data_IF_172462160963
#
_entry.id   IF_172462160963
#
_cell.length_a   1.000
_cell.length_b   1.000
_cell.length_c   1.000
_cell.angle_alpha   90.00
_cell.angle_beta   90.00
_cell.angle_gamma   90.00
#
_symmetry.space_group_name_H-M   'P 1'
#
loop_
_entity.id
_entity.type
_entity.pdbx_description
1 polymer ?
#
# COMPACT_ATOMS: atom_id res chain seq x y z
N UNK A 1 -37.30 5.45 3.67
CA UNK A 1 -37.94 6.93 4.26
C UNK A 1 -37.12 6.83 5.39
N UNK A 2 -36.43 7.98 5.85
CA UNK A 2 -35.96 7.53 7.46
C UNK A 2 -37.37 7.74 8.36
N UNK A 3 -37.12 6.77 9.44
CA UNK A 3 -37.57 6.75 10.44
C UNK A 3 -37.86 8.18 10.93
N UNK A 4 -38.79 8.56 11.25
CA UNK A 4 -39.06 9.69 12.33
C UNK A 4 -39.15 9.39 13.70
N UNK A 5 -38.43 9.54 14.89
CA UNK A 5 -38.95 9.04 16.04
C UNK A 5 -39.18 10.03 16.54
N UNK A 6 -39.94 10.24 17.92
CA UNK A 6 -40.80 10.86 18.75
C UNK A 6 -39.52 11.26 19.35
N UNK A 7 -38.75 11.92 19.59
CA UNK A 7 -37.94 12.62 20.58
C UNK A 7 -38.55 12.57 22.33
N UNK A 8 -39.81 12.52 22.35
CA UNK A 8 -40.08 12.71 23.72
C UNK A 8 -40.26 10.85 23.98
N UNK A 9 -41.06 10.09 23.11
CA UNK A 9 -41.34 8.98 23.30
C UNK A 9 -40.41 7.57 23.13
N UNK A 10 -39.59 8.09 22.52
CA UNK A 10 -38.71 6.86 21.58
C UNK A 10 -39.21 6.19 20.50
N UNK A 11 -40.69 6.75 20.37
CA UNK A 11 -41.48 5.60 19.53
C UNK A 11 -41.63 6.25 17.96
N UNK A 12 -41.87 5.52 17.16
CA UNK A 12 -41.60 5.62 15.98
C UNK A 12 -42.96 4.82 15.07
N UNK A 13 -43.86 4.79 15.48
CA UNK A 13 -45.70 4.45 15.38
C UNK A 13 -46.29 5.61 15.09
N UNK A 14 -47.32 5.43 14.62
CA UNK A 14 -48.43 6.54 14.80
C UNK A 14 -47.84 8.69 14.43
N UNK A 15 -47.29 8.38 13.56
CA UNK A 15 -46.07 9.91 13.54
C UNK A 15 -47.25 10.54 12.01
N UNK A 16 -47.50 11.60 12.60
CA UNK A 16 -48.22 11.96 11.45
C UNK A 16 -47.86 13.92 10.80
N UNK A 17 -47.55 13.94 9.61
CA UNK A 17 -47.43 14.71 9.31
C UNK A 17 -48.45 16.44 9.67
N UNK A 18 -48.18 17.17 10.02
CA UNK A 18 -48.63 18.68 10.64
C UNK A 18 -48.39 19.17 9.62
N UNK A 19 -47.61 20.00 9.12
CA UNK A 19 -47.04 20.88 7.98
C UNK A 19 -45.86 20.74 7.36
N UNK A 20 -45.29 21.32 5.92
CA UNK A 20 -44.32 21.37 5.24
C UNK A 20 -43.56 22.48 5.13
N UNK A 21 -42.17 23.41 5.65
CA UNK A 21 -42.02 24.49 5.75
C UNK A 21 -41.44 24.55 4.13
N UNK A 22 -41.55 25.90 3.71
CA UNK A 22 -40.68 26.41 2.18
C UNK A 22 -39.41 26.07 2.22
N UNK A 23 -38.38 25.81 3.40
CA UNK A 23 -37.06 25.20 3.50
C UNK A 23 -36.92 23.40 3.08
N UNK A 24 -38.41 22.85 3.02
CA UNK A 24 -38.30 21.26 2.60
C UNK A 24 -38.08 20.80 4.23
N UNK A 25 -38.40 21.70 5.43
CA UNK A 25 -38.61 20.46 6.79
C UNK A 25 -39.79 19.83 6.86
N UNK A 26 -40.27 19.34 7.47
CA UNK A 26 -41.44 18.68 7.67
C UNK A 26 -41.81 18.76 9.25
N UNK A 27 -42.93 19.52 9.39
CA UNK A 27 -43.02 19.17 11.08
C UNK A 27 -44.48 18.31 11.17
N UNK A 28 -43.65 17.31 11.89
CA UNK A 28 -44.19 16.02 12.00
C UNK A 28 -44.81 16.08 13.85
N UNK A 29 -46.27 15.48 14.35
CA UNK A 29 -46.67 15.10 15.75
C UNK A 29 -46.68 13.58 15.72
N UNK A 30 -46.63 13.09 17.08
CA UNK A 30 -46.91 12.11 17.63
C UNK A 30 -47.97 11.94 18.36
N UNK A 31 -48.68 10.64 18.23
CA UNK A 31 -49.62 11.18 18.91
C UNK A 31 -49.92 10.97 20.70
N UNK A 32 -48.44 11.32 21.22
CA UNK A 32 -48.32 11.95 22.60
C UNK A 32 -47.91 13.48 22.83
N UNK A 33 -48.87 14.09 21.36
CA UNK A 33 -48.69 15.30 20.87
C UNK A 33 -47.98 15.89 21.08
N UNK A 34 -46.99 15.60 20.92
CA UNK A 34 -45.54 16.57 20.70
C UNK A 34 -45.30 16.62 19.47
N UNK A 35 -44.74 17.65 18.86
CA UNK A 35 -44.78 18.40 17.43
C UNK A 35 -43.06 18.79 16.91
N UNK A 36 -41.99 18.28 16.30
CA UNK A 36 -40.96 18.65 16.06
C UNK A 36 -40.56 18.55 14.63
N UNK A 37 -39.57 19.17 14.11
CA UNK A 37 -38.91 19.64 12.62
C UNK A 37 -38.39 18.29 13.03
N UNK A 38 -38.47 17.62 11.43
CA UNK A 38 -37.80 16.31 10.93
C UNK A 38 -37.33 16.87 9.40
N UNK A 39 -36.16 17.04 9.79
CA UNK A 39 -35.53 17.27 8.31
C UNK A 39 -34.81 15.54 7.51
N UNK A 40 -35.39 15.11 6.55
CA UNK A 40 -34.90 14.17 5.93
C UNK A 40 -33.41 14.34 5.41
N UNK A 41 -32.30 13.43 6.20
CA UNK A 41 -30.97 13.35 6.04
C UNK A 41 -30.35 13.97 4.29
N UNK A 42 -30.10 14.55 4.14
CA UNK A 42 -29.61 14.60 2.79
C UNK A 42 -28.98 13.55 2.58
N UNK A 43 -29.37 12.99 1.22
CA UNK A 43 -28.03 11.76 0.82
C UNK A 43 -26.84 12.72 0.93
N UNK A 44 -25.96 11.66 1.27
CA UNK A 44 -23.76 12.16 1.16
C UNK A 44 -24.51 11.74 -0.17
N UNK A 45 -23.64 13.33 -0.83
CA UNK A 45 -23.65 13.61 -2.46
C UNK A 45 -22.60 11.95 -2.86
N UNK A 46 -23.16 11.39 -3.77
CA UNK A 46 -22.16 10.46 -4.35
C UNK A 46 -21.22 10.80 -4.78
N UNK A 47 -19.70 10.98 -4.53
CA UNK A 47 -18.69 11.32 -5.15
C UNK A 47 -18.78 10.47 -6.42
N UNK A 48 -18.34 10.77 -7.56
CA UNK A 48 -18.23 9.70 -8.52
C UNK A 48 -16.87 8.57 -7.94
N UNK A 49 -17.59 7.64 -8.07
CA UNK A 49 -16.80 6.17 -8.15
C UNK A 49 -16.07 5.95 -9.24
N UNK A 50 -14.56 6.51 -8.95
CA UNK A 50 -13.73 6.52 -10.65
C UNK A 50 -13.18 5.21 -10.50
N UNK A 51 -13.44 4.85 -11.64
CA UNK A 51 -12.49 3.30 -11.94
C UNK A 51 -11.32 3.30 -12.05
N UNK A 52 -10.90 2.22 -12.03
CA UNK A 52 -9.10 1.68 -11.57
C UNK A 52 -8.42 2.57 -13.12
N UNK A 53 -8.93 2.58 -14.23
CA UNK A 53 -8.02 2.72 -15.21
C UNK A 53 -8.08 4.56 -14.49
N UNK A 54 -9.18 5.35 -14.67
CA UNK A 54 -9.40 6.80 -14.61
C UNK A 54 -8.10 7.55 -13.19
N UNK A 55 -7.95 6.62 -11.97
CA UNK A 55 -7.04 6.76 -11.28
C UNK A 55 -6.03 6.59 -11.56
N UNK A 56 -5.43 5.64 -12.13
CA UNK A 56 -4.32 5.08 -12.76
C UNK A 56 -3.99 6.54 -13.98
N UNK A 57 -4.89 6.89 -14.73
CA UNK A 57 -4.48 7.88 -15.62
C UNK A 57 -4.08 9.50 -14.65
N UNK A 58 -4.61 9.29 -13.51
CA UNK A 58 -4.18 10.71 -13.17
C UNK A 58 -3.36 10.33 -11.67
N UNK A 59 -2.98 9.25 -11.70
CA UNK A 59 -1.76 9.38 -10.77
C UNK A 59 -0.32 9.92 -11.34
N UNK A 60 0.77 10.65 -10.54
CA UNK A 60 1.58 11.36 -11.01
C UNK A 60 2.53 10.36 -11.76
N UNK A 61 3.23 11.24 -12.97
CA UNK A 61 4.11 10.34 -14.07
C UNK A 61 5.25 11.17 -14.07
N UNK A 62 6.41 10.31 -15.01
CA UNK A 62 7.73 10.76 -15.02
C UNK A 62 8.01 11.99 -15.90
N UNK A 63 6.49 12.18 -16.74
CA UNK A 63 6.35 13.91 -17.50
C UNK A 63 6.25 14.98 -16.33
N UNK A 64 5.67 14.56 -15.27
CA UNK A 64 4.74 15.64 -14.38
C UNK A 64 6.54 16.27 -13.34
N UNK A 65 7.80 15.43 -13.86
CA UNK A 65 8.66 15.99 -13.29
C UNK A 65 9.43 16.86 -13.84
N UNK A 66 9.66 18.49 -13.23
CA UNK A 66 10.25 18.93 -14.18
C UNK A 66 11.60 19.39 -14.27
N UNK A 67 11.95 19.75 -15.55
CA UNK A 67 13.11 19.80 -16.18
C UNK A 67 14.63 19.77 -14.96
N UNK A 68 14.64 20.92 -14.23
CA UNK A 68 15.05 20.81 -12.87
C UNK A 68 15.67 19.77 -11.94
N UNK A 69 14.64 19.24 -11.70
CA UNK A 69 14.71 17.85 -11.37
C UNK A 69 15.61 16.87 -11.92
N UNK A 70 14.69 16.83 -13.09
CA UNK A 70 15.92 15.32 -13.88
C UNK A 70 16.89 15.86 -13.78
N UNK A 71 17.42 17.11 -14.46
CA UNK A 71 19.12 17.40 -14.45
C UNK A 71 19.73 17.03 -12.88
N UNK A 72 19.41 17.74 -11.88
CA UNK A 72 19.89 17.35 -10.73
C UNK A 72 19.61 15.78 -10.67
N UNK A 73 19.17 14.74 -10.41
CA UNK A 73 18.69 13.57 -10.57
C UNK A 73 19.76 13.12 -11.74
N UNK A 74 19.90 13.11 -12.76
CA UNK A 74 21.33 12.71 -13.52
C UNK A 74 22.42 13.15 -13.04
N UNK A 75 22.80 14.20 -12.84
CA UNK A 75 23.85 14.36 -12.08
C UNK A 75 24.38 13.76 -10.45
N UNK A 76 23.49 13.74 -10.21
CA UNK A 76 23.60 12.94 -8.71
C UNK A 76 23.92 11.73 -8.95
N UNK A 77 22.93 10.68 -9.82
CA UNK A 77 23.38 9.46 -10.94
C UNK A 77 25.14 9.32 -11.72
N UNK A 78 25.26 10.46 -11.79
CA UNK A 78 26.61 10.58 -12.21
C UNK A 78 27.54 10.55 -11.45
N UNK A 79 27.26 10.80 -10.41
CA UNK A 79 28.23 10.90 -8.87
C UNK A 79 28.30 9.71 -8.33
N UNK A 80 27.54 9.41 -8.33
CA UNK A 80 26.97 7.91 -7.35
C UNK A 80 27.34 6.40 -8.36
N UNK A 81 27.05 6.93 -9.43
CA UNK A 81 27.83 5.53 -10.34
C UNK A 81 29.37 5.66 -10.64
N UNK A 82 29.95 7.09 -10.04
CA UNK A 82 31.28 7.13 -10.46
C UNK A 82 32.11 6.86 -9.04
N UNK A 83 31.49 6.44 -8.36
CA UNK A 83 31.65 5.98 -6.76
C UNK A 83 32.35 4.53 -6.84
N UNK A 84 31.42 3.77 -7.81
CA UNK A 84 31.29 2.35 -8.06
C UNK A 84 30.84 1.61 -6.30
N UNK A 85 30.21 1.96 -5.65
CA UNK A 85 29.36 1.13 -4.91
C UNK A 85 29.26 -0.34 -4.94
N UNK A 86 29.74 -0.95 -3.83
CA UNK A 86 29.93 -2.18 -4.16
C UNK A 86 28.63 -2.42 -3.54
N UNK A 87 28.60 -4.17 -4.19
CA UNK A 87 26.98 -4.95 -4.42
C UNK A 87 27.19 -5.90 -3.07
N UNK A 88 26.09 -6.32 -2.06
CA UNK A 88 26.20 -7.27 -1.60
C UNK A 88 26.07 -8.78 -1.86
N UNK A 89 27.15 -9.24 -2.40
CA UNK A 89 27.30 -10.80 -3.10
C UNK A 89 26.45 -11.87 -2.71
N UNK A 90 25.47 -11.95 -1.46
CA UNK A 90 24.85 -12.85 -1.16
C UNK A 90 23.30 -12.66 -1.52
N UNK A 91 23.09 -11.29 -2.36
CA UNK A 91 22.00 -11.15 -2.35
C UNK A 91 21.27 -11.75 -3.59
N UNK A 92 21.62 -11.94 -4.93
CA UNK A 92 21.95 -13.27 -5.98
C UNK A 92 21.26 -14.29 -5.60
N UNK A 93 22.45 -15.24 -4.77
CA UNK A 93 21.58 -16.32 -4.15
C UNK A 93 20.82 -16.76 -3.24
N UNK A 94 20.67 -15.64 -2.19
CA UNK A 94 19.33 -15.67 -1.39
C UNK A 94 17.79 -15.20 -1.87
N UNK A 95 17.94 -14.49 -3.37
CA UNK A 95 17.07 -14.21 -4.11
C UNK A 95 16.65 -15.57 -5.34
N UNK A 96 17.85 -16.42 -5.50
CA UNK A 96 17.62 -17.44 -6.18
C UNK A 96 17.06 -18.72 -5.80
N UNK A 97 17.15 -18.40 -4.10
CA UNK A 97 16.99 -19.33 -2.85
C UNK A 97 15.37 -19.15 -2.89
N UNK A 98 15.11 -17.79 -2.72
CA UNK A 98 13.64 -17.39 -2.28
C UNK A 98 13.05 -17.43 -3.84
N UNK A 99 13.24 -17.11 -4.65
CA UNK A 99 12.15 -17.37 -6.09
C UNK A 99 11.92 -18.86 -6.09
N UNK A 100 12.86 -19.99 -5.95
CA UNK A 100 12.24 -21.23 -5.97
C UNK A 100 11.60 -21.64 -4.64
N UNK A 101 11.61 -21.38 -3.94
CA UNK A 101 10.79 -21.31 -2.73
C UNK A 101 9.46 -21.13 -2.81
N UNK A 102 9.43 -19.81 -3.50
CA UNK A 102 7.92 -18.87 -4.05
C UNK A 102 7.43 -19.79 -4.74
N UNK A 103 8.27 -20.21 -5.70
CA UNK A 103 7.51 -21.44 -6.97
C UNK A 103 6.15 -21.76 -6.22
N UNK A 104 5.46 -22.51 -7.36
CA UNK A 104 3.72 -22.95 -6.88
C UNK A 104 4.42 -24.16 -6.30
N UNK A 105 4.87 -24.90 -6.67
CA UNK A 105 5.44 -26.13 -5.96
C UNK A 105 6.62 -25.87 -4.43
N UNK A 106 7.21 -24.99 -4.20
CA UNK A 106 8.24 -24.66 -3.37
C UNK A 106 7.33 -24.11 -2.28
N UNK A 107 6.21 -23.43 -2.86
CA UNK A 107 5.42 -22.89 -1.55
C UNK A 107 4.63 -23.89 -1.07
N UNK A 108 3.78 -24.98 -1.37
CA UNK A 108 3.25 -25.94 -0.83
C UNK A 108 4.27 -26.98 0.05
N UNK A 109 5.72 -27.16 -0.33
CA UNK A 109 6.57 -28.07 -0.19
C UNK A 109 7.49 -27.43 1.02
N UNK A 110 7.82 -26.45 0.81
CA UNK A 110 8.73 -25.76 1.91
C UNK A 110 8.91 -26.06 3.30
N UNK A 111 9.56 -26.16 4.10
CA UNK A 111 9.59 -26.28 5.77
C UNK A 111 9.37 -24.39 6.33
N UNK A 112 8.49 -24.54 7.20
CA UNK A 112 7.70 -23.54 7.78
C UNK A 112 9.28 -22.68 8.40
N UNK A 113 9.87 -23.31 8.85
CA UNK A 113 11.37 -22.34 9.06
C UNK A 113 11.71 -21.07 7.99
N UNK A 114 12.07 -21.78 6.95
CA UNK A 114 12.46 -21.05 5.68
C UNK A 114 11.48 -19.71 5.30
N UNK A 115 10.22 -19.46 5.64
CA UNK A 115 9.04 -18.85 5.68
C UNK A 115 9.72 -17.32 6.81
N UNK A 116 10.01 -18.25 8.28
CA UNK A 116 10.25 -17.56 9.33
C UNK A 116 11.83 -16.68 8.85
N UNK A 117 12.42 -17.49 8.79
CA UNK A 117 13.86 -16.86 8.03
C UNK A 117 13.82 -16.03 7.42
N UNK A 118 13.15 -16.15 6.08
CA UNK A 118 12.81 -15.11 5.19
C UNK A 118 12.20 -13.41 5.60
N UNK A 119 11.52 -13.71 6.98
CA UNK A 119 10.76 -12.49 6.95
C UNK A 119 11.63 -11.85 7.99
N UNK A 120 12.85 -12.37 8.82
CA UNK A 120 13.54 -12.25 9.76
C UNK A 120 15.00 -11.84 8.81
N UNK A 121 15.16 -11.77 8.03
CA UNK A 121 16.50 -11.99 7.17
C UNK A 121 16.82 -10.35 7.19
N UNK A 122 17.55 -9.82 6.56
CA UNK A 122 18.26 -8.01 6.37
C UNK A 122 18.84 -8.43 5.05
N UNK A 123 18.71 -9.72 4.19
CA UNK A 123 19.70 -9.77 3.29
C UNK A 123 18.70 -9.01 2.02
N UNK A 124 19.43 -8.25 0.88
CA UNK A 124 18.42 -7.78 -0.13
C UNK A 124 17.62 -7.26 -0.16
N UNK A 125 16.90 -6.49 1.66
CA UNK A 125 16.02 -5.64 1.42
C UNK A 125 15.80 -5.90 2.85
N UNK A 126 15.80 -5.02 3.86
CA UNK A 126 15.16 -4.45 5.11
C UNK A 126 13.74 -4.54 5.59
N UNK A 127 13.26 -5.10 6.22
CA UNK A 127 12.04 -5.28 5.99
C UNK A 127 11.68 -4.66 7.58
N UNK A 128 12.53 -4.31 8.36
CA UNK A 128 12.26 -3.40 9.49
C UNK A 128 11.82 -4.33 10.58
N UNK A 129 11.87 -4.11 11.72
CA UNK A 129 11.30 -4.56 12.92
C UNK A 129 9.99 -5.51 12.86
N UNK A 130 9.87 -7.06 13.09
CA UNK A 130 9.00 -7.75 12.70
C UNK A 130 8.14 -8.42 13.97
N UNK A 131 8.51 -7.46 15.36
CA UNK A 131 7.79 -7.82 16.47
C UNK A 131 6.37 -8.85 16.40
N UNK A 132 5.35 -8.06 16.02
CA UNK A 132 4.28 -8.62 15.32
C UNK A 132 4.08 -10.00 14.88
N UNK A 133 4.67 -9.95 13.59
CA UNK A 133 4.93 -11.19 12.80
C UNK A 133 5.06 -12.34 14.05
N UNK A 134 6.48 -11.81 14.78
CA UNK A 134 7.36 -12.57 15.59
C UNK A 134 6.18 -13.23 16.25
N UNK A 135 5.71 -12.77 16.98
CA UNK A 135 4.75 -12.84 18.31
C UNK A 135 3.70 -13.81 17.59
N UNK A 136 3.07 -13.41 16.96
CA UNK A 136 2.32 -14.09 15.93
C UNK A 136 2.40 -15.30 15.46
N UNK A 137 3.63 -15.97 14.90
CA UNK A 137 4.01 -17.00 14.31
C UNK A 137 4.23 -17.71 16.01
N UNK A 138 5.29 -17.09 17.07
CA UNK A 138 4.99 -18.28 18.22
C UNK A 138 3.76 -18.73 18.78
N UNK A 139 2.78 -17.44 18.72
CA UNK A 139 1.26 -17.79 19.28
C UNK A 139 1.00 -18.74 18.66
N UNK A 140 1.10 -19.31 17.19
CA UNK A 140 0.18 -20.52 16.48
C UNK A 140 1.14 -21.39 16.11
N UNK A 141 2.28 -21.31 17.00
CA UNK A 141 2.93 -22.64 16.41
C UNK A 141 3.67 -22.28 14.43
N UNK A 142 4.76 -22.91 14.63
CA UNK A 142 5.36 -23.11 13.30
C UNK A 142 4.68 -23.72 12.26
N UNK A 143 3.62 -24.71 12.10
CA UNK A 143 2.86 -24.94 11.56
C UNK A 143 1.75 -24.62 11.05
N UNK A 144 1.22 -23.92 12.15
CA UNK A 144 -0.06 -23.20 11.64
C UNK A 144 0.83 -21.49 10.99
N UNK A 145 1.40 -21.00 11.71
CA UNK A 145 2.22 -19.71 11.05
C UNK A 145 2.82 -19.81 9.38
N UNK A 146 3.49 -21.32 9.11
CA UNK A 146 4.01 -21.60 8.08
C UNK A 146 2.78 -21.66 6.93
N UNK A 147 1.81 -22.28 6.96
CA UNK A 147 0.31 -22.42 6.58
C UNK A 147 0.14 -21.56 6.47
N UNK A 148 -0.55 -20.31 7.17
CA UNK A 148 -1.07 -18.95 7.03
C UNK A 148 0.01 -18.24 6.04
N UNK A 149 1.51 -18.08 6.07
CA UNK A 149 2.45 -17.54 5.70
C UNK A 149 2.59 -17.74 4.06
N UNK A 150 2.36 -19.10 3.80
CA UNK A 150 2.38 -19.90 2.32
C UNK A 150 0.82 -19.21 1.92
N UNK A 151 -0.25 -19.19 2.56
CA UNK A 151 -1.45 -18.95 2.24
C UNK A 151 -1.19 -17.54 1.49
N UNK A 152 -0.96 -16.85 2.53
CA UNK A 152 -0.48 -14.77 2.38
C UNK A 152 0.04 -15.09 0.65
N UNK A 153 1.30 -15.72 0.62
CA UNK A 153 2.50 -15.58 -0.43
C UNK A 153 2.06 -16.13 -1.48
N UNK A 154 0.84 -17.04 -1.20
CA UNK A 154 0.41 -17.73 -2.56
C UNK A 154 -0.72 -16.68 -3.09
N UNK A 155 -1.28 -16.34 -2.01
CA UNK A 155 -2.70 -15.20 -2.64
C UNK A 155 -1.90 -13.97 -2.96
N UNK A 156 -0.87 -13.55 -2.47
CA UNK A 156 0.03 -12.35 -2.87
C UNK A 156 0.21 -12.73 -4.89
N UNK A 157 1.24 -13.62 -5.24
CA UNK A 157 1.63 -14.21 -6.22
C UNK A 157 0.83 -14.74 -7.64
N UNK A 158 -0.58 -15.65 -7.10
CA UNK A 158 -0.91 -16.58 -7.97
C UNK A 158 -2.06 -16.58 -7.11
N UNK A 159 -2.61 -15.80 -6.43
CA UNK A 159 -4.42 -15.41 -6.33
C UNK A 159 -5.20 -15.02 -7.44
N UNK A 160 -6.51 -15.04 -7.11
CA UNK A 160 -6.94 -15.17 -8.37
C UNK A 160 -6.47 -13.99 -9.87
N UNK A 161 -6.98 -14.86 -11.25
CA UNK A 161 -6.75 -13.64 -12.31
C UNK A 161 -7.72 -12.49 -12.61
N UNK A 162 -8.43 -12.64 -12.23
CA UNK A 162 -9.75 -11.12 -12.19
C UNK A 162 -9.28 -10.55 -10.88
N UNK A 163 -8.23 -10.66 -10.07
CA UNK A 163 -7.82 -9.85 -8.90
C UNK A 163 -6.42 -8.81 -9.48
N UNK A 164 -6.91 -7.30 -9.87
CA UNK A 164 -5.21 -7.52 -9.91
C UNK A 164 -4.36 -7.45 -8.62
N UNK A 165 -3.19 -7.57 -8.65
CA UNK A 165 -2.07 -7.27 -8.28
C UNK A 165 -1.94 -6.28 -6.96
N UNK A 166 -2.67 -4.83 -7.07
CA UNK A 166 -2.82 -3.82 -6.21
C UNK A 166 -3.65 -4.00 -5.19
N UNK A 167 -5.01 -4.95 -5.57
CA UNK A 167 -5.94 -5.20 -4.96
C UNK A 167 -5.64 -6.34 -3.92
N UNK A 168 -4.68 -7.82 -4.55
CA UNK A 168 -4.52 -8.36 -3.92
C UNK A 168 -3.04 -8.13 -2.75
N UNK A 169 -2.40 -6.82 -2.80
CA UNK A 169 -1.94 -6.94 -1.84
C UNK A 169 -2.51 -5.82 -0.48
N UNK A 170 -3.99 -4.85 -1.18
CA UNK A 170 -4.65 -4.36 -0.72
C UNK A 170 -5.21 -5.13 0.74
N UNK A 171 -5.87 -6.56 -0.02
CA UNK A 171 -6.56 -7.17 0.80
C UNK A 171 -5.78 -7.78 1.73
N UNK A 172 -4.34 -8.24 1.62
CA UNK A 172 -3.56 -8.21 2.45
C UNK A 172 -3.37 -7.60 3.78
N UNK A 173 -3.10 -6.16 2.62
CA UNK A 173 -2.89 -5.31 3.95
C UNK A 173 -4.21 -4.78 4.91
N UNK A 174 -5.47 -5.04 5.19
CA UNK A 174 -6.75 -4.90 5.22
C UNK A 174 -6.74 -6.35 6.09
N UNK A 175 -6.08 -6.60 6.29
CA UNK A 175 -6.41 -8.71 6.57
C UNK A 175 -8.33 -8.58 6.49
N UNK A 176 -8.55 -8.66 5.42
CA UNK A 176 -9.51 -8.77 5.01
C UNK A 176 -9.46 -10.41 4.37
N UNK A 177 -8.43 -10.98 4.72
CA UNK A 177 -7.93 -12.46 4.34
C UNK A 177 -7.85 -13.57 5.32
N UNK A 178 -9.22 -14.57 5.79
CA UNK A 178 -9.03 -15.17 7.07
C UNK A 178 -7.36 -16.05 7.21
N UNK A 179 -6.45 -16.45 6.28
CA UNK A 179 -5.83 -16.82 5.79
C UNK A 179 -4.23 -16.02 6.19
N UNK A 180 -4.75 -14.50 6.42
CA UNK A 180 -3.75 -13.67 5.98
C UNK A 180 -2.73 -13.92 7.22
N UNK A 181 -1.40 -14.05 7.48
CA UNK A 181 -0.56 -13.98 8.44
C UNK A 181 -0.48 -12.59 9.12
N UNK A 182 -0.82 -12.31 10.54
CA UNK A 182 -0.64 -11.19 11.58
C UNK A 182 1.12 -11.02 11.49
N UNK A 183 1.09 -9.52 11.38
CA UNK A 183 2.35 -8.87 10.79
C UNK A 183 2.85 -9.01 9.49
N UNK A 184 2.72 -9.44 8.65
CA UNK A 184 3.33 -10.28 7.16
C UNK A 184 2.70 -8.87 6.50
N UNK A 185 2.76 -7.96 6.57
CA UNK A 185 1.91 -6.55 6.10
C UNK A 185 3.13 -6.15 5.12
N UNK A 186 2.99 -4.74 4.72
CA UNK A 186 3.43 -3.52 3.49
C UNK A 186 5.09 -4.37 3.42
N UNK A 187 5.70 -4.12 4.15
CA UNK A 187 7.21 -4.33 4.01
C UNK A 187 7.43 -6.18 3.64
N UNK A 188 7.16 -6.88 4.17
CA UNK A 188 7.05 -8.56 3.43
C UNK A 188 6.32 -8.79 2.45
N UNK A 189 5.20 -7.87 2.39
CA UNK A 189 4.50 -8.35 1.06
C UNK A 189 5.89 -7.47 -0.09
N UNK A 190 5.81 -6.44 -0.24
CA UNK A 190 6.53 -5.78 -1.37
C UNK A 190 8.09 -6.27 -1.37
N UNK A 191 9.01 -7.01 0.00
CA UNK A 191 9.73 -7.92 -0.27
C UNK A 191 9.33 -9.04 -0.98
N UNK A 192 8.57 -9.74 -0.84
CA UNK A 192 8.55 -10.69 -1.68
C UNK A 192 8.23 -10.81 -3.09
N UNK A 193 7.55 -9.07 -3.36
CA UNK A 193 7.80 -8.91 -4.81
C UNK A 193 9.10 -8.43 -5.14
N UNK A 194 9.86 -7.78 -4.25
CA UNK A 194 11.85 -7.69 -4.87
C UNK A 194 11.99 -9.05 -5.31
N UNK A 195 11.81 -10.30 -4.72
CA UNK A 195 12.46 -11.21 -5.15
C UNK A 195 11.65 -12.13 -6.52
N UNK A 196 10.50 -12.00 -6.61
CA UNK A 196 9.77 -12.65 -7.71
C UNK A 196 9.80 -11.72 -8.73
N UNK A 197 9.90 -10.27 -8.68
CA UNK A 197 10.10 -9.38 -10.17
C UNK A 197 10.94 -8.55 -9.48
N UNK A 198 12.47 -9.31 -9.42
CA UNK A 198 13.48 -8.64 -9.07
C UNK A 198 14.33 -7.28 -10.17
N UNK A 199 13.56 -7.69 -11.53
CA UNK A 199 13.55 -6.42 -12.44
C UNK A 199 12.51 -5.54 -12.48
N UNK A 200 11.61 -5.81 -12.11
CA UNK A 200 10.51 -4.73 -11.74
C UNK A 200 10.76 -4.19 -10.58
N UNK A 201 11.47 -4.45 -9.15
CA UNK A 201 10.56 -3.77 -8.04
C UNK A 201 11.71 -3.50 -7.29
N UNK A 202 12.08 -2.07 -7.09
CA UNK A 202 12.71 -1.47 -6.07
C UNK A 202 12.84 -2.05 -4.73
N UNK A 203 14.07 -2.22 -4.22
CA UNK A 203 14.33 -3.08 -2.59
C UNK A 203 13.71 -1.51 -1.78
N UNK A 204 12.87 -0.82 -2.00
CA UNK A 204 11.69 0.34 -1.41
C UNK A 204 10.57 -0.19 -1.03
N UNK A 205 11.10 -0.92 0.42
CA UNK A 205 9.80 -1.85 0.94
C UNK A 205 8.50 -1.00 1.36
N UNK A 206 8.46 0.35 1.44
CA UNK A 206 7.68 1.27 2.47
C UNK A 206 6.95 2.36 1.29
N UNK A 207 5.53 2.24 1.45
CA UNK A 207 5.27 4.13 0.50
C UNK A 207 5.45 4.50 1.01
N UNK A 208 5.37 4.78 2.52
CA UNK A 208 5.76 6.29 3.53
C UNK A 208 6.29 5.80 4.52
N UNK A 209 7.19 6.42 5.68
CA UNK A 209 7.55 6.15 6.90
C UNK A 209 8.04 7.34 7.38
N UNK A 210 8.59 7.45 8.87
CA UNK A 210 9.73 8.73 9.27
C UNK A 210 10.73 8.79 8.58
N UNK A 211 11.28 7.35 8.37
CA UNK A 211 12.75 7.64 8.08
C UNK A 211 13.10 7.50 6.94
N UNK A 212 11.47 8.02 5.96
CA UNK A 212 11.23 7.80 4.38
C UNK A 212 10.86 6.37 3.57
N UNK A 213 10.27 6.72 2.83
CA UNK A 213 9.77 5.88 1.54
C UNK A 213 9.74 5.65 -0.21
N UNK A 214 8.75 5.55 -0.49
CA UNK A 214 8.85 6.01 -2.48
C UNK A 214 8.40 7.47 -2.11
N UNK A 215 6.96 7.67 -1.51
CA UNK A 215 6.54 9.12 -1.41
C UNK A 215 7.69 9.76 -0.96
N UNK A 216 8.47 9.99 -0.21
CA UNK A 216 9.68 10.79 0.45
C UNK A 216 11.22 10.85 -0.60
N UNK A 217 11.13 9.89 -1.52
CA UNK A 217 11.98 9.35 -2.28
C UNK A 217 11.86 10.47 -3.15
N UNK A 218 10.64 10.18 -3.92
CA UNK A 218 9.32 11.29 -5.13
C UNK A 218 9.64 12.52 -4.80
N UNK A 219 9.47 12.88 -3.49
CA UNK A 219 9.45 14.44 -3.24
C UNK A 219 10.75 14.63 -3.28
N UNK A 220 11.78 14.16 -2.76
CA UNK A 220 12.89 14.64 -1.96
C UNK A 220 14.07 14.33 -3.24
N UNK A 221 13.62 13.76 -4.40
CA UNK A 221 14.69 13.03 -5.49
C UNK A 221 14.12 13.88 -6.83
N UNK A 222 13.34 13.75 -6.87
CA UNK A 222 12.46 14.22 -8.51
C UNK A 222 11.27 15.55 -8.07
N UNK A 223 11.00 16.40 -7.04
CA UNK A 223 10.12 17.13 -6.98
C UNK A 223 8.88 16.70 -6.79
N UNK A 224 8.44 15.54 -6.90
CA UNK A 224 7.35 15.20 -7.05
C UNK A 224 6.49 14.42 -5.94
N UNK A 225 4.93 15.04 -5.80
CA UNK A 225 4.10 14.69 -4.70
C UNK A 225 3.04 13.72 -5.02
N UNK A 226 3.55 12.88 -4.20
CA UNK A 226 2.80 11.65 -4.35
C UNK A 226 1.49 11.69 -3.81
N UNK A 227 0.44 10.87 -3.53
CA UNK A 227 -1.18 11.41 -3.18
C UNK A 227 -0.65 10.53 -1.63
N UNK A 228 -1.18 10.97 -0.76
CA UNK A 228 -1.26 10.86 0.95
C UNK A 228 -1.93 9.70 1.11
N UNK A 229 -1.28 8.44 1.83
CA UNK A 229 -2.92 7.33 1.78
C UNK A 229 -3.50 7.50 2.36
N UNK A 230 -4.28 8.27 3.07
CA UNK A 230 -5.03 8.77 3.86
C UNK A 230 -6.37 8.71 2.55
N UNK A 231 -5.83 9.42 1.79
CA UNK A 231 -6.64 9.95 0.12
C UNK A 231 -7.37 8.80 -0.41
N UNK A 232 -9.11 9.22 0.05
CA UNK A 232 -9.96 8.10 -0.26
C UNK A 232 -10.01 7.45 -1.69
N UNK A 233 -9.46 7.94 -2.63
CA UNK A 233 -8.99 7.64 -4.04
C UNK A 233 -8.34 6.64 -4.48
N UNK A 234 -7.23 6.25 -3.47
CA UNK A 234 -6.25 5.12 -3.51
C UNK A 234 -6.18 4.68 -3.21
N UNK A 235 -5.93 3.52 -2.68
CA UNK A 235 -5.69 2.21 -2.13
C UNK A 235 -4.15 1.80 -1.64
N UNK A 236 -3.49 1.83 -0.69
CA UNK A 236 -2.27 1.35 -0.12
C UNK A 236 -1.56 0.61 -1.18
N UNK A 237 -2.18 -0.48 -1.55
CA UNK A 237 -1.70 -1.59 -2.72
C UNK A 237 -1.73 -1.15 -4.12
N UNK A 238 -2.03 -0.10 -4.36
CA UNK A 238 -2.02 0.94 -5.56
C UNK A 238 -0.84 1.88 -5.30
N UNK A 239 -0.41 2.44 -4.79
CA UNK A 239 -0.16 3.47 -3.85
C UNK A 239 1.74 2.59 -4.43
N UNK A 240 1.60 1.44 -3.04
CA UNK A 240 2.85 0.86 -3.25
C UNK A 240 3.15 0.72 -4.53
N UNK A 241 2.11 -0.23 -5.64
CA UNK A 241 2.61 -0.62 -6.66
C UNK A 241 2.68 0.63 -8.25
N UNK A 242 2.12 1.54 -7.87
CA UNK A 242 2.12 2.73 -8.99
C UNK A 242 3.64 3.49 -8.59
N UNK A 243 3.90 4.06 -7.44
CA UNK A 243 4.85 4.56 -7.48
C UNK A 243 6.31 3.80 -7.18
N UNK A 244 6.47 2.76 -7.24
CA UNK A 244 7.45 1.85 -7.29
C UNK A 244 7.82 2.05 -8.91
N UNK A 245 6.68 1.37 -9.74
CA UNK A 245 6.88 1.79 -11.53
C UNK A 245 7.83 2.90 -11.66
N UNK A 246 6.91 4.24 -11.05
CA UNK A 246 7.07 5.54 -11.28
C UNK A 246 8.89 5.33 -11.04
N UNK A 247 8.84 4.99 -9.48
CA UNK A 247 10.82 5.68 -9.12
C UNK A 247 11.31 5.19 -10.22
N UNK A 248 10.95 3.47 -10.55
CA UNK A 248 11.91 2.33 -11.36
C UNK A 248 12.30 3.06 -12.70
N UNK A 249 11.18 3.53 -13.32
CA UNK A 249 11.11 4.39 -14.64
C UNK A 249 11.77 5.94 -14.45
N UNK A 250 11.68 6.89 -13.57
CA UNK A 250 12.52 8.00 -13.43
C UNK A 250 13.56 7.16 -13.07
N UNK A 251 14.07 6.22 -12.04
CA UNK A 251 15.82 6.30 -11.69
C UNK A 251 16.59 5.76 -13.08
N UNK A 252 15.70 5.02 -14.47
CA UNK A 252 16.23 4.67 -15.29
C UNK A 252 17.45 3.37 -15.48
N UNK A 253 17.86 3.27 -16.86
CA UNK A 253 19.04 2.73 -17.43
C UNK A 253 20.45 2.85 -16.71
N UNK A 254 21.54 1.89 -16.30
CA UNK A 254 22.63 2.01 -16.23
C UNK A 254 22.94 1.34 -14.48
N UNK A 255 21.78 1.16 -13.90
CA UNK A 255 22.02 0.63 -12.63
C UNK A 255 22.18 -1.29 -13.09
N UNK A 256 23.45 -2.05 -12.23
CA UNK A 256 23.16 -3.64 -12.38
C UNK A 256 22.03 -4.12 -12.21
N UNK A 257 21.45 -3.63 -11.54
CA UNK A 257 20.32 -4.03 -10.64
C UNK A 257 18.70 -3.74 -9.67
N UNK A 258 18.24 -3.75 -9.37
CA UNK A 258 17.26 -2.91 -8.78
C UNK A 258 17.46 -2.51 -7.72
N UNK A 259 18.49 -3.39 -6.82
CA UNK A 259 18.69 -3.10 -5.69
C UNK A 259 20.13 -1.39 -5.52
N UNK A 260 20.46 -1.90 -6.81
CA UNK A 260 21.36 -0.78 -7.06
C UNK A 260 21.07 0.77 -7.27
N UNK A 261 19.50 0.47 -8.20
CA UNK A 261 19.11 1.63 -7.95
C UNK A 261 18.22 2.05 -6.99
N UNK A 262 17.48 1.05 -6.73
CA UNK A 262 17.15 2.00 -4.89
C UNK A 262 18.05 2.34 -3.77
N UNK A 263 19.44 1.48 -3.86
CA UNK A 263 20.39 2.10 -2.90
C UNK A 263 21.04 3.66 -3.51
N UNK A 264 20.83 4.55 -4.94
CA UNK A 264 21.03 5.23 -5.59
C UNK A 264 19.88 6.36 -4.90
N UNK A 265 18.12 5.84 -5.05
CA UNK A 265 17.34 6.62 -4.61
C UNK A 265 17.71 6.92 -3.48
N UNK A 266 18.24 6.07 -2.33
CA UNK A 266 18.26 6.37 -1.04
C UNK A 266 19.46 7.16 -0.73
N UNK A 267 20.31 7.16 -1.40
CA UNK A 267 21.73 7.84 -1.25
C UNK A 267 20.88 9.40 -2.06
N UNK A 268 20.76 9.55 -3.18
CA UNK A 268 19.71 10.84 -3.54
C UNK A 268 19.29 12.07 -2.79
N UNK A 269 18.03 10.99 -1.71
CA UNK A 269 17.02 11.56 -0.94
C UNK A 269 17.54 12.59 -0.43
N UNK A 270 18.82 12.06 0.52
CA UNK A 270 19.79 12.58 1.73
C UNK A 270 20.95 13.49 1.13
N UNK A 271 20.75 13.92 -0.04
CA UNK A 271 21.62 15.08 -0.73
C UNK A 271 21.06 15.91 -0.43
N UNK A 272 22.15 17.15 -0.44
CA UNK A 272 21.65 18.86 -0.31
C UNK A 272 21.04 19.38 -1.43
N UNK A 273 20.39 20.05 -1.19
CA UNK A 273 19.72 20.63 -2.39
C UNK A 273 18.54 20.10 -3.19
N UNK A 274 18.01 19.37 -2.69
CA UNK A 274 16.11 19.72 -2.38
C UNK A 274 15.73 20.64 -2.21
N UNK A 275 15.02 21.63 -3.30
CA UNK A 275 14.43 22.82 -2.76
C UNK A 275 13.36 22.43 -2.17
N UNK A 276 12.74 23.48 -0.68
CA UNK A 276 12.66 23.80 0.64
C UNK A 276 11.21 24.53 -0.35
#
# INVERSE_FOLDING_TARGET
MGLAMCPLCSDDEDIELVRTLDDGCRVVKHRCGYEWEHRQPTPPTKRPSHSFSDLKARFPKAEDVKPQWLERAARLKSQYLATKPDFDIHVAAYWAKYQRIFSPDGLRTCHPRVLKDFANSDVGARPGNQATFNSAWNDMGDAAAGKATRETIAYLLYGPDDVPLEDRVQHLLDGTKPFAMTGFKEALLTRVLCVMQSDRFLTILKYTTEAGGKREIARMVYGLELPAPESVNWTLGRLILWSNDLLHTLAGDGFANQQHSAAFLWWAKDQPGGFQ
#
